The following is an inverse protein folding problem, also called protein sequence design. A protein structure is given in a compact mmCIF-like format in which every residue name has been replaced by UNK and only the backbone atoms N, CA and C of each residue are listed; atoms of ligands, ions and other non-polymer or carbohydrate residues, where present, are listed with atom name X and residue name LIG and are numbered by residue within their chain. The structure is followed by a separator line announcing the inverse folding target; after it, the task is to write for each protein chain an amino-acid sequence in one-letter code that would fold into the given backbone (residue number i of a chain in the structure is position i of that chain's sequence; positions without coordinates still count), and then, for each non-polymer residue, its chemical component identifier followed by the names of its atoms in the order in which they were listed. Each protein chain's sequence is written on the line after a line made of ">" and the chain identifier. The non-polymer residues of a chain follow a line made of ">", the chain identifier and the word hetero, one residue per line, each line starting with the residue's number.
data_IF_721082247288
#
_entry.id   IF_721082247288
#
_cell.length_a   1.000
_cell.length_b   1.000
_cell.length_c   1.000
_cell.angle_alpha   90.00
_cell.angle_beta   90.00
_cell.angle_gamma   90.00
#
_symmetry.space_group_name_H-M   'P 1'
#
loop_
_entity.id
_entity.type
_entity.pdbx_description
1 polymer ?
#
# COMPACT_ATOMS: atom_id res chain seq x y z
N UNK A 1 17.66 -6.76 -21.13
CA UNK A 1 17.78 -7.15 -19.75
C UNK A 1 16.98 -6.73 -18.88
N UNK A 2 15.65 -7.03 -18.58
CA UNK A 2 14.86 -6.60 -17.18
C UNK A 2 15.70 -6.59 -16.07
N UNK A 3 15.69 -5.16 -15.71
CA UNK A 3 16.15 -4.69 -14.42
C UNK A 3 14.99 -4.92 -13.73
N UNK A 4 15.52 -5.37 -12.18
CA UNK A 4 13.95 -5.72 -11.08
C UNK A 4 13.42 -4.83 -10.62
N UNK A 5 12.54 -3.98 -11.47
CA UNK A 5 11.24 -3.29 -11.56
C UNK A 5 10.83 -3.84 -10.43
N UNK A 6 10.86 -5.11 -9.48
CA UNK A 6 10.12 -5.12 -8.48
C UNK A 6 10.34 -4.84 -7.62
N UNK A 7 9.94 -3.68 -6.72
CA UNK A 7 10.08 -3.33 -5.31
C UNK A 7 10.05 -5.03 -4.36
N UNK A 8 11.05 -4.99 -3.43
CA UNK A 8 10.62 -5.76 -2.16
C UNK A 8 9.98 -5.67 -1.25
N UNK A 9 9.07 -6.49 -0.29
CA UNK A 9 8.66 -6.12 0.81
C UNK A 9 9.58 -5.52 1.84
N UNK A 10 10.66 -5.72 1.75
CA UNK A 10 11.55 -4.92 2.87
C UNK A 10 11.78 -3.13 2.09
N UNK A 11 12.28 -3.11 0.76
CA UNK A 11 12.53 -2.05 0.42
C UNK A 11 11.08 -0.98 0.27
N UNK A 12 10.03 -1.40 0.09
CA UNK A 12 8.76 -0.93 0.49
C UNK A 12 8.84 -0.28 1.63
N UNK A 13 8.84 -1.18 2.77
CA UNK A 13 8.71 -0.56 4.29
C UNK A 13 10.34 0.27 4.40
N UNK A 14 10.85 -0.10 4.12
CA UNK A 14 12.26 1.38 4.12
C UNK A 14 11.92 2.73 3.71
N UNK A 15 11.58 2.53 1.95
CA UNK A 15 10.83 3.45 1.62
C UNK A 15 9.82 4.14 2.22
N UNK A 16 8.80 3.21 3.08
CA UNK A 16 7.29 4.13 3.48
C UNK A 16 7.77 4.70 4.81
N UNK A 17 9.00 3.90 5.63
CA UNK A 17 9.27 4.70 6.65
C UNK A 17 9.82 5.98 6.34
N UNK A 18 10.67 5.57 5.97
CA UNK A 18 11.24 7.13 5.33
C UNK A 18 10.81 8.27 4.78
N UNK A 19 9.90 7.75 4.11
CA UNK A 19 8.19 8.79 3.44
C UNK A 19 8.08 9.54 4.90
N UNK A 20 7.74 8.48 5.82
CA UNK A 20 7.10 9.05 7.41
C UNK A 20 7.79 9.75 8.07
N UNK A 21 9.05 9.89 7.96
CA UNK A 21 10.26 10.88 8.63
C UNK A 21 10.31 12.36 8.00
N UNK A 22 10.32 12.36 6.50
CA UNK A 22 10.15 13.56 5.62
C UNK A 22 9.05 14.15 5.73
N UNK A 23 8.27 13.38 5.88
CA UNK A 23 6.74 13.67 5.64
C UNK A 23 6.45 14.00 3.99
N UNK A 24 5.33 14.80 3.25
CA UNK A 24 5.22 14.53 1.85
C UNK A 24 5.62 16.01 1.42
N UNK A 25 6.46 16.78 1.96
CA UNK A 25 6.54 17.85 1.44
C UNK A 25 8.45 17.40 0.70
N UNK A 26 8.72 17.84 -0.77
CA UNK A 26 9.97 17.65 -1.34
C UNK A 26 10.60 18.62 -0.82
N UNK A 27 11.70 17.81 0.43
CA UNK A 27 12.53 18.61 1.02
C UNK A 27 13.77 18.27 0.46
N UNK A 28 14.92 19.06 0.07
CA UNK A 28 16.13 18.99 -0.14
C UNK A 28 16.78 18.20 0.85
N UNK A 29 17.31 16.62 0.12
CA UNK A 29 17.94 15.55 0.85
C UNK A 29 17.75 14.91 0.81
N UNK A 30 15.73 14.20 0.78
CA UNK A 30 14.92 13.24 1.11
C UNK A 30 15.28 12.60 -0.02
N UNK A 31 15.26 12.64 -1.70
CA UNK A 31 15.43 11.97 -2.43
C UNK A 31 16.57 11.00 -2.31
N UNK A 32 17.93 11.70 -1.84
CA UNK A 32 19.07 11.19 -2.05
C UNK A 32 19.04 10.31 -0.55
N UNK A 33 18.12 10.45 0.57
CA UNK A 33 17.94 9.47 1.46
C UNK A 33 17.45 8.32 1.17
N UNK A 34 16.00 8.78 0.62
CA UNK A 34 15.67 7.34 -0.16
C UNK A 34 16.44 6.56 -1.17
N UNK A 35 16.74 7.07 -2.25
CA UNK A 35 17.93 6.12 -3.13
C UNK A 35 18.65 5.33 -1.92
N UNK A 36 19.33 5.87 -0.98
CA UNK A 36 20.28 5.58 -0.79
C UNK A 36 20.02 4.18 0.12
N UNK A 37 18.51 4.24 1.08
CA UNK A 37 18.19 3.20 1.75
C UNK A 37 17.25 1.88 0.59
N UNK A 38 17.22 2.56 -0.08
CA UNK A 38 15.91 1.32 -0.93
C UNK A 38 17.24 0.97 -2.12
N UNK A 39 17.78 1.67 -1.69
CA UNK A 39 19.43 0.79 -3.48
C UNK A 39 18.28 1.10 -4.95
N UNK A 40 17.72 2.05 -4.84
CA UNK A 40 16.88 2.10 -6.41
C UNK A 40 17.16 3.51 -7.01
N UNK A 41 16.94 3.37 -8.34
CA UNK A 41 17.58 4.90 -8.89
C UNK A 41 16.62 6.16 -8.27
N UNK A 42 16.60 7.24 -8.66
CA UNK A 42 15.84 8.67 -8.33
C UNK A 42 14.64 8.05 -9.22
N UNK A 43 14.96 8.07 -10.79
CA UNK A 43 13.78 7.85 -11.42
C UNK A 43 12.58 6.75 -10.48
N UNK A 44 13.32 5.82 -10.72
CA UNK A 44 12.56 4.70 -9.61
C UNK A 44 11.77 4.90 -8.54
N UNK A 45 12.58 5.80 -7.87
CA UNK A 45 11.87 5.76 -6.50
C UNK A 45 11.05 7.17 -6.84
N UNK A 46 11.27 8.06 -7.54
CA UNK A 46 9.92 9.21 -7.40
C UNK A 46 8.77 8.42 -8.59
N UNK A 47 8.74 7.75 -9.50
CA UNK A 47 7.73 6.86 -9.65
C UNK A 47 7.19 6.12 -8.50
N UNK A 48 7.61 5.43 -7.67
CA UNK A 48 7.18 4.79 -6.33
C UNK A 48 6.10 5.47 -5.65
N UNK A 49 7.20 7.12 -5.50
CA UNK A 49 6.20 8.07 -4.58
C UNK A 49 5.46 8.34 -5.07
N UNK A 50 5.11 9.03 -6.47
CA UNK A 50 3.77 9.09 -7.19
C UNK A 50 2.58 8.28 -6.98
N UNK A 51 2.90 6.67 -7.01
CA UNK A 51 1.95 5.84 -6.93
C UNK A 51 1.52 5.77 -5.47
N UNK A 52 2.34 5.94 -4.54
CA UNK A 52 2.01 6.15 -2.83
C UNK A 52 1.14 7.39 -2.81
N UNK A 53 1.42 8.66 -3.18
CA UNK A 53 1.13 10.20 -3.22
C UNK A 53 -0.46 10.02 -3.62
N UNK A 54 -0.90 9.09 -5.35
CA UNK A 54 -1.77 8.72 -5.82
C UNK A 54 -3.09 7.75 -4.64
N UNK A 55 -2.16 6.97 -4.11
CA UNK A 55 -3.38 5.75 -3.53
C UNK A 55 -3.83 6.81 -2.33
N UNK A 56 -2.93 7.76 -1.82
CA UNK A 56 -3.37 8.57 -0.49
C UNK A 56 -4.32 9.44 -0.85
N UNK A 57 -3.92 10.38 -2.29
CA UNK A 57 -5.16 11.14 -2.65
C UNK A 57 -6.64 10.35 -2.59
N UNK A 58 -6.40 9.07 -3.14
CA UNK A 58 -7.42 8.69 -3.78
C UNK A 58 -8.47 8.05 -2.20
N UNK A 59 -7.85 7.45 -1.29
CA UNK A 59 -8.45 7.46 -0.14
C UNK A 59 -8.92 8.70 0.71
N UNK A 60 -7.92 9.31 0.89
CA UNK A 60 -8.78 10.78 1.10
C UNK A 60 -9.81 11.48 0.62
N UNK A 61 -9.76 11.54 -1.06
CA UNK A 61 -11.00 11.34 -1.96
C UNK A 61 -11.87 11.16 -1.68
N UNK A 62 -11.99 9.95 -0.78
CA UNK A 62 -12.96 8.50 -0.32
C UNK A 62 -13.83 7.58 -1.85
N UNK A 63 -12.55 7.59 -2.62
CA UNK A 63 -12.26 7.26 -3.69
C UNK A 63 -12.11 5.58 -3.48
N UNK A 64 -11.48 5.54 -2.41
CA UNK A 64 -11.13 3.88 -2.29
C UNK A 64 -12.04 4.04 -0.85
N UNK A 65 -12.73 3.04 -0.57
CA UNK A 65 -13.32 2.80 0.63
C UNK A 65 -11.92 1.66 0.90
N UNK A 66 -11.22 1.99 1.98
CA UNK A 66 -10.92 0.91 2.93
C UNK A 66 -11.87 -0.22 2.85
N UNK A 67 -11.08 -1.61 3.16
CA UNK A 67 -12.14 -2.79 3.38
C UNK A 67 -12.33 -2.71 4.72
N UNK A 68 -13.74 -2.45 5.14
CA UNK A 68 -14.10 -2.90 6.51
C UNK A 68 -13.92 -3.95 6.72
N UNK A 69 -13.16 -4.22 7.95
CA UNK A 69 -13.33 -6.06 8.42
C UNK A 69 -14.63 -6.20 8.55
N UNK A 70 -14.67 -6.72 7.70
CA UNK A 70 -16.14 -7.82 7.67
C UNK A 70 -16.40 -9.34 7.87
N UNK A 71 -16.06 -9.07 9.31
CA UNK A 71 -15.48 -10.48 9.87
C UNK A 71 -17.06 -10.57 11.28
N UNK A 72 -18.04 -9.28 11.14
CA UNK A 72 -19.24 -9.54 11.73
C UNK A 72 -20.38 -8.64 11.35
N UNK A 73 -21.08 -9.36 9.62
CA UNK A 73 -22.61 -8.91 10.63
C UNK A 73 -23.14 -10.58 9.68
N UNK A 74 -23.03 -11.69 10.56
CA UNK A 74 -23.57 -12.60 10.21
C UNK A 74 -25.28 -12.20 10.50
N UNK A 75 -25.94 -12.65 9.43
CA UNK A 75 -27.68 -12.32 9.44
C UNK A 75 -28.03 -11.73 8.59
N UNK A 76 -29.47 -12.62 7.62
CA UNK A 76 -29.71 -12.00 6.78
C UNK A 76 -29.88 -11.90 5.07
N UNK A 77 -29.74 -13.51 4.71
CA UNK A 77 -30.21 -13.52 3.23
C UNK A 77 -29.29 -14.72 2.69
N UNK A 78 -29.89 -16.15 1.75
CA UNK A 78 -31.46 -16.14 2.21
C UNK A 78 -30.85 -17.59 1.84
N UNK A 79 -31.53 -18.89 2.57
CA UNK A 79 -31.88 -20.17 1.56
C UNK A 79 -30.99 -20.79 0.93
N UNK A 80 -30.58 -21.86 0.97
CA UNK A 80 -30.24 -22.90 0.76
C UNK A 80 -29.93 -24.37 1.64
N UNK A 81 -31.11 -25.25 1.65
CA UNK A 81 -31.60 -26.22 2.14
C UNK A 81 -29.93 -27.31 1.94
N UNK A 82 -29.97 -27.93 3.50
CA UNK A 82 -29.34 -28.96 3.63
C UNK A 82 -29.36 -29.06 5.36
N UNK A 83 -29.64 -30.55 5.47
CA UNK A 83 -30.35 -30.94 6.78
C UNK A 83 -29.28 -32.27 7.20
N UNK A 84 -28.54 -32.11 8.41
CA UNK A 84 -28.47 -33.06 8.90
C UNK A 84 -26.81 -33.39 8.70
N UNK A 85 -26.05 -33.88 8.94
CA UNK A 85 -26.11 -34.89 10.35
C UNK A 85 -24.96 -34.48 11.71
N UNK A 86 -24.64 -34.59 12.74
CA UNK A 86 -23.70 -35.12 13.62
C UNK A 86 -24.28 -35.13 14.78
N UNK A 87 -24.28 -36.10 15.89
CA UNK A 87 -24.72 -36.61 17.06
C UNK A 87 -24.57 -35.47 17.94
#
# INVERSE_FOLDING_TARGET
>A
MAANLTWTWEQHKKFANAVAIYGFDETPGMWRYLIWVTGKTEEEVKLHYEKLMRGIRNIEAGLLRLPENEDVIDGLNNNGNNRQDYD
#
